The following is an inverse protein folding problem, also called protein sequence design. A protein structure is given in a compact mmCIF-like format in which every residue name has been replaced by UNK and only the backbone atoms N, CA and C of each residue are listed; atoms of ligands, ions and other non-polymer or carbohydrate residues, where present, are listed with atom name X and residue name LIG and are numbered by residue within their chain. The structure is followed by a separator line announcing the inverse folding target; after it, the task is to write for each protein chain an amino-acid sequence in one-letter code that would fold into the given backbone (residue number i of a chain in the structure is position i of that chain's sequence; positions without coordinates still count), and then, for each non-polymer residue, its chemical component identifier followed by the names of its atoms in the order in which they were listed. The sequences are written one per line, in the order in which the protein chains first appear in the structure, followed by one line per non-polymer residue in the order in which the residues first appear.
data_IF_381092485717
#
_entry.id   IF_381092485717
#
_cell.length_a   1.000
_cell.length_b   1.000
_cell.length_c   1.000
_cell.angle_alpha   90.00
_cell.angle_beta   90.00
_cell.angle_gamma   90.00
#
_symmetry.space_group_name_H-M   'P 1'
#
loop_
_entity.id
_entity.type
_entity.pdbx_description
1 polymer ?
#
# COMPACT_ATOMS: atom_id res chain seq x y z
N UNK A 1 3.91 1.23 -19.76
CA UNK A 1 3.05 2.20 -20.28
C UNK A 1 1.64 1.34 -20.02
N UNK A 2 0.36 2.77 -19.96
CA UNK A 2 -1.17 1.67 -20.13
C UNK A 2 -1.49 0.32 -20.40
N UNK A 3 -1.09 -0.12 -21.41
CA UNK A 3 -1.63 -0.82 -21.98
C UNK A 3 -1.01 -2.34 -21.34
N UNK A 4 0.35 -2.08 -20.76
CA UNK A 4 1.34 -2.96 -20.11
C UNK A 4 0.71 -3.10 -18.74
N UNK A 5 0.24 -2.05 -18.41
CA UNK A 5 -0.30 -2.48 -16.72
C UNK A 5 -1.64 -3.34 -17.11
N UNK A 6 -2.57 -2.69 -18.20
CA UNK A 6 -3.62 -3.21 -17.97
C UNK A 6 -3.18 -5.27 -18.89
N UNK A 7 -2.62 -5.19 -19.02
CA UNK A 7 -2.42 -6.71 -19.43
C UNK A 7 -2.06 -7.42 -18.51
N UNK A 8 -0.86 -6.74 -17.47
CA UNK A 8 -0.73 -7.48 -16.03
C UNK A 8 -1.61 -7.14 -15.39
N UNK A 9 -2.30 -6.45 -15.35
CA UNK A 9 -3.96 -6.49 -14.28
C UNK A 9 -4.51 -7.87 -14.88
N UNK A 10 -4.86 -7.88 -16.19
CA UNK A 10 -5.78 -9.27 -16.48
C UNK A 10 -4.88 -10.84 -16.38
N UNK A 11 -3.73 -10.86 -15.91
CA UNK A 11 -3.41 -11.72 -15.71
C UNK A 11 -2.80 -12.25 -14.18
N UNK A 12 -3.43 -11.28 -13.11
CA UNK A 12 -3.40 -11.32 -11.81
C UNK A 12 -4.74 -11.97 -11.51
N UNK A 13 -4.97 -13.11 -10.40
CA UNK A 13 -6.33 -13.41 -10.16
C UNK A 13 -6.57 -12.33 -8.40
N UNK A 14 -5.65 -11.14 -8.09
CA UNK A 14 -6.03 -10.52 -7.05
C UNK A 14 -7.09 -9.39 -7.11
N UNK A 15 -8.08 -9.48 -5.94
CA UNK A 15 -9.04 -8.37 -6.63
C UNK A 15 -8.65 -6.86 -5.96
N UNK A 16 -7.34 -6.74 -5.06
CA UNK A 16 -7.20 -5.73 -4.84
C UNK A 16 -5.51 -5.62 -5.69
N UNK A 17 -5.68 -4.30 -6.35
CA UNK A 17 -3.98 -4.21 -7.24
C UNK A 17 -3.36 -2.71 -6.67
N UNK A 18 -2.17 -2.96 -6.92
CA UNK A 18 -1.29 -1.85 -6.40
C UNK A 18 -0.55 -0.65 -7.20
N UNK A 19 -1.21 0.16 -7.60
CA UNK A 19 -0.25 0.53 -9.07
C UNK A 19 0.10 1.57 -8.61
N UNK A 20 1.79 1.64 -9.20
CA UNK A 20 2.57 2.94 -9.14
C UNK A 20 2.67 4.12 -10.15
N UNK A 21 2.48 5.48 -9.64
CA UNK A 21 2.06 6.39 -10.13
C UNK A 21 3.75 7.06 -10.52
N UNK A 22 3.74 8.61 -10.95
CA UNK A 22 5.11 9.06 -11.07
C UNK A 22 5.68 9.36 -12.51
N UNK A 23 4.02 9.90 -13.01
CA UNK A 23 4.05 10.60 -14.52
C UNK A 23 3.64 11.07 -15.35
N UNK A 24 3.35 11.73 -16.11
CA UNK A 24 2.36 12.17 -17.29
C UNK A 24 1.64 11.42 -17.84
N UNK A 25 1.34 10.07 -17.76
CA UNK A 25 0.58 9.19 -18.28
C UNK A 25 -1.04 8.40 -17.04
N UNK A 26 -0.14 8.95 -15.73
CA UNK A 26 -0.57 8.21 -14.40
C UNK A 26 -2.21 8.10 -14.57
N UNK A 27 -2.82 9.02 -14.87
CA UNK A 27 -5.03 8.81 -15.36
C UNK A 27 -5.11 7.68 -15.94
N UNK A 28 -4.13 8.01 -17.30
CA UNK A 28 -4.51 7.11 -18.48
C UNK A 28 -3.94 5.33 -18.10
N UNK A 29 -2.84 5.34 -16.90
CA UNK A 29 -3.19 3.86 -16.23
C UNK A 29 -3.69 3.76 -15.09
N UNK A 30 -4.19 4.49 -14.57
CA UNK A 30 -5.33 3.80 -13.80
C UNK A 30 -6.68 3.15 -14.56
N UNK A 31 -7.22 4.80 -15.42
CA UNK A 31 -7.91 4.10 -16.32
C UNK A 31 -7.84 2.82 -17.36
N UNK A 32 -6.42 2.56 -17.33
CA UNK A 32 -6.79 1.57 -18.19
C UNK A 32 -6.70 -0.29 -17.51
N UNK A 33 -6.27 0.07 -16.36
CA UNK A 33 -6.66 -1.13 -15.45
C UNK A 33 -7.57 -1.02 -14.83
N UNK A 34 -8.45 -0.15 -14.59
CA UNK A 34 -9.77 -0.14 -14.01
C UNK A 34 -10.47 -0.81 -15.31
N UNK A 35 -10.61 -0.64 -16.34
CA UNK A 35 -11.08 -0.73 -17.58
C UNK A 35 -10.86 -2.02 -17.83
N UNK A 36 -9.72 -2.68 -17.57
CA UNK A 36 -9.83 -4.43 -17.54
C UNK A 36 -9.54 -5.12 -16.67
N UNK A 37 -10.28 -4.84 -15.43
CA UNK A 37 -10.33 -5.35 -13.94
C UNK A 37 -11.14 -4.60 -12.96
N UNK A 38 -12.21 -4.21 -14.14
CA UNK A 38 -13.76 -3.08 -13.18
C UNK A 38 -13.94 -3.73 -11.83
N UNK A 39 -13.58 -5.53 -11.71
CA UNK A 39 -14.06 -6.29 -10.87
C UNK A 39 -12.71 -5.33 -9.51
N UNK A 40 -11.85 -5.56 -9.63
CA UNK A 40 -10.57 -5.11 -8.83
C UNK A 40 -11.12 -3.73 -8.04
N UNK A 41 -10.32 -3.68 -6.86
CA UNK A 41 -9.92 -2.29 -5.75
C UNK A 41 -8.78 -2.00 -6.38
N UNK A 42 -8.03 -0.55 -6.61
CA UNK A 42 -7.10 0.01 -6.60
C UNK A 42 -6.80 0.53 -5.46
N UNK A 43 -5.51 0.38 -5.08
CA UNK A 43 -4.57 1.22 -4.38
C UNK A 43 -3.78 1.74 -5.47
N UNK A 44 -3.32 3.77 -5.43
CA UNK A 44 -2.61 4.05 -6.49
C UNK A 44 -1.27 4.54 -5.22
N UNK A 45 -0.34 4.25 -5.61
CA UNK A 45 1.02 4.59 -5.04
C UNK A 45 1.82 5.80 -5.39
N UNK A 46 1.98 7.03 -5.09
CA UNK A 46 2.45 8.41 -5.32
C UNK A 46 3.89 8.34 -5.23
N UNK A 47 4.20 7.33 -4.46
CA UNK A 47 5.58 7.30 -4.32
C UNK A 47 6.39 8.94 -4.43
N UNK A 48 5.71 9.91 -3.61
CA UNK A 48 6.08 11.39 -3.09
C UNK A 48 6.47 11.79 -4.80
N UNK A 49 5.65 11.47 -5.59
CA UNK A 49 6.03 12.46 -7.03
C UNK A 49 5.02 13.08 -7.52
N UNK A 50 3.91 13.39 -6.90
CA UNK A 50 2.34 14.24 -7.15
C UNK A 50 2.45 15.62 -6.57
N UNK A 51 2.25 16.40 -7.63
CA UNK A 51 2.21 17.67 -7.83
C UNK A 51 0.95 18.11 -6.75
N UNK A 52 1.10 19.13 -5.81
CA UNK A 52 -0.17 19.91 -5.14
C UNK A 52 -1.48 20.18 -6.24
N UNK A 53 -1.14 20.80 -7.11
CA UNK A 53 -1.78 21.97 -7.83
C UNK A 53 -2.87 20.63 -9.00
N UNK A 54 -2.25 19.38 -8.96
CA UNK A 54 -3.07 18.42 -9.75
C UNK A 54 -3.66 17.34 -8.97
N UNK A 55 -3.69 17.31 -7.71
CA UNK A 55 -3.68 16.36 -6.50
C UNK A 55 -5.87 16.50 -6.76
N UNK A 56 -5.71 17.58 -6.09
CA UNK A 56 -7.33 17.31 -6.43
C UNK A 56 -8.58 16.73 -7.37
N UNK A 57 -7.97 16.73 -8.69
CA UNK A 57 -8.12 16.87 -10.21
C UNK A 57 -7.87 14.59 -10.06
N UNK A 58 -6.44 14.31 -9.66
CA UNK A 58 -6.19 13.22 -9.54
C UNK A 58 -7.49 12.30 -8.39
N UNK A 59 -7.69 13.34 -6.94
CA UNK A 59 -8.47 12.16 -6.26
C UNK A 59 -9.90 12.09 -6.59
N UNK A 60 -10.40 13.32 -7.57
CA UNK A 60 -11.60 13.17 -8.06
C UNK A 60 -11.99 12.33 -8.81
N UNK A 61 -10.93 12.30 -9.98
CA UNK A 61 -10.88 10.75 -11.29
C UNK A 61 -10.90 9.06 -10.43
N UNK A 62 -9.55 9.68 -9.17
CA UNK A 62 -9.17 7.99 -8.84
C UNK A 62 -10.90 7.82 -8.12
N UNK A 63 -11.87 8.61 -7.55
CA UNK A 63 -12.86 8.07 -6.72
C UNK A 63 -14.03 7.96 -8.15
N UNK A 64 -14.04 8.28 -8.97
CA UNK A 64 -14.75 8.00 -10.11
C UNK A 64 -14.38 6.14 -10.84
N UNK A 65 -12.76 5.95 -11.02
CA UNK A 65 -12.67 4.40 -11.29
C UNK A 65 -12.67 3.52 -10.24
N UNK A 66 -12.91 3.70 -9.16
CA UNK A 66 -12.31 2.73 -8.03
C UNK A 66 -11.57 2.52 -6.65
N UNK A 67 -11.09 3.87 -7.46
CA UNK A 67 -9.61 3.77 -6.15
C UNK A 67 -9.73 3.92 -5.08
N UNK A 68 -9.61 3.01 -3.97
CA UNK A 68 -9.80 3.06 -2.62
C UNK A 68 -8.91 3.65 -1.70
N UNK A 69 -7.58 4.04 -1.99
CA UNK A 69 -6.54 4.85 -1.54
C UNK A 69 -5.19 4.88 -2.30
N UNK A 70 -4.78 6.40 -1.80
CA UNK A 70 -3.78 6.80 -2.42
C UNK A 70 -2.76 7.18 -1.80
N UNK A 71 -1.75 6.20 -1.74
CA UNK A 71 -0.49 6.02 -0.89
C UNK A 71 0.17 7.27 -1.39
N UNK A 72 1.03 7.87 -0.57
CA UNK A 72 2.45 8.86 -0.08
C UNK A 72 2.29 10.07 -1.22
N UNK A 73 1.34 10.21 -1.55
CA UNK A 73 1.22 11.52 -2.82
C UNK A 73 2.64 12.28 -3.19
N UNK A 74 2.79 13.21 -2.03
CA UNK A 74 3.89 13.88 -1.54
C UNK A 74 4.81 13.80 -0.75
N UNK A 75 6.43 14.52 -0.78
CA UNK A 75 7.31 13.89 -0.61
C UNK A 75 7.30 14.35 0.95
N UNK A 76 7.74 13.07 2.36
CA UNK A 76 7.73 13.70 3.34
C UNK A 76 8.05 14.40 3.83
N UNK A 77 7.19 15.19 5.20
CA UNK A 77 7.50 16.69 5.59
C UNK A 77 7.39 17.77 4.45
N UNK A 78 6.70 17.25 3.76
CA UNK A 78 6.17 18.59 2.60
C UNK A 78 4.47 18.28 2.05
N UNK A 79 4.06 17.53 2.94
CA UNK A 79 2.87 17.00 2.77
C UNK A 79 1.84 18.31 3.57
N UNK A 80 1.71 19.31 3.56
CA UNK A 80 1.03 20.09 4.08
C UNK A 80 -0.35 20.46 3.65
N UNK A 81 -0.28 20.63 1.59
CA UNK A 81 -1.68 20.32 1.19
C UNK A 81 -2.76 19.20 1.49
N UNK A 82 -2.35 18.38 2.09
CA UNK A 82 -3.25 16.86 2.43
C UNK A 82 -3.72 17.40 3.42
N UNK A 83 -3.95 18.61 4.72
CA UNK A 83 -4.69 19.16 5.20
C UNK A 83 -5.67 19.81 4.70
N UNK A 84 -5.79 20.00 3.41
CA UNK A 84 -7.08 20.73 2.92
C UNK A 84 -7.26 19.77 1.78
N UNK A 85 -7.07 18.19 1.90
CA UNK A 85 -7.52 17.63 0.70
C UNK A 85 -8.93 17.67 0.75
N UNK A 86 -9.19 16.96 -0.78
CA UNK A 86 -10.49 16.68 -0.73
C UNK A 86 -11.09 15.04 0.20
N UNK A 87 -11.82 14.75 0.51
CA UNK A 87 -12.24 13.29 1.34
C UNK A 87 -13.11 12.51 0.31
N UNK A 88 -12.38 12.45 -1.29
CA UNK A 88 -13.46 11.32 -1.56
C UNK A 88 -12.57 9.93 -1.72
N UNK A 89 -11.31 9.97 -1.56
CA UNK A 89 -10.32 8.67 -1.58
C UNK A 89 -9.44 8.75 -0.18
N UNK A 90 -9.34 7.78 0.49
CA UNK A 90 -8.56 7.98 1.91
C UNK A 90 -7.04 8.04 1.22
N UNK A 91 -6.03 8.47 2.02
CA UNK A 91 -4.99 8.79 1.70
C UNK A 91 -4.34 8.09 3.00
N UNK A 92 -2.84 7.45 2.30
CA UNK A 92 -2.22 6.30 3.38
C UNK A 92 -0.54 7.08 3.50
N UNK A 93 -0.14 7.79 4.37
CA UNK A 93 1.14 7.44 4.76
C UNK A 93 2.21 6.34 4.19
N UNK A 94 3.44 6.59 3.51
CA UNK A 94 4.05 5.24 3.46
C UNK A 94 5.69 6.19 4.03
N UNK A 95 6.26 6.75 3.22
CA UNK A 95 7.48 7.21 3.30
C UNK A 95 7.56 7.87 4.55
N UNK A 96 6.19 8.83 4.82
CA UNK A 96 5.96 10.00 6.31
C UNK A 96 5.67 9.23 7.19
N UNK A 97 5.80 7.37 7.68
CA UNK A 97 5.50 7.06 8.67
C UNK A 97 6.36 5.72 8.99
N UNK A 98 7.20 5.58 9.75
CA UNK A 98 8.26 5.17 10.30
C UNK A 98 7.58 4.42 11.80
N UNK A 99 7.40 5.35 12.85
CA UNK A 99 7.40 4.66 14.31
C UNK A 99 5.64 5.30 14.67
N UNK A 100 5.83 4.45 15.71
CA UNK A 100 4.35 4.73 16.37
C UNK A 100 4.32 6.05 17.17
N UNK A 101 5.99 6.80 16.93
CA UNK A 101 5.78 8.45 18.01
C UNK A 101 5.08 9.54 17.02
N UNK A 102 5.15 9.13 15.48
CA UNK A 102 4.75 9.74 14.58
C UNK A 102 3.05 10.11 13.97
N UNK A 103 2.79 8.98 14.62
CA UNK A 103 1.28 8.35 13.80
C UNK A 103 0.08 9.40 14.41
N UNK A 104 0.01 10.46 15.78
CA UNK A 104 -0.81 10.95 16.21
C UNK A 104 -0.36 12.40 15.33
N UNK A 105 0.58 13.23 14.91
CA UNK A 105 0.98 14.08 13.74
C UNK A 105 0.19 13.75 12.51
N UNK A 106 0.60 12.20 11.91
CA UNK A 106 0.57 12.22 10.86
C UNK A 106 -1.48 11.76 11.05
N UNK A 107 -1.87 11.81 11.93
CA UNK A 107 -3.76 11.32 11.64
C UNK A 107 -4.39 12.91 11.16
N UNK A 108 -3.66 14.07 11.03
CA UNK A 108 -3.63 15.26 10.99
C UNK A 108 -4.36 15.40 9.59
N UNK A 109 -3.13 14.23 8.74
CA UNK A 109 -2.97 14.46 7.40
C UNK A 109 -3.21 13.70 6.51
N UNK A 110 -3.20 12.29 7.17
CA UNK A 110 -3.97 10.61 6.53
C UNK A 110 -4.82 10.60 7.03
N UNK A 111 -5.81 9.48 6.57
CA UNK A 111 -6.42 8.64 6.97
C UNK A 111 -6.26 7.41 7.06
N UNK A 112 -4.83 6.90 6.59
CA UNK A 112 -4.03 5.49 6.89
C UNK A 112 -2.43 5.68 6.99
N UNK A 113 -2.18 4.64 7.63
CA UNK A 113 -0.41 4.71 7.27
C UNK A 113 -0.21 3.09 6.89
N UNK A 114 0.74 2.99 5.85
CA UNK A 114 1.71 1.96 5.43
C UNK A 114 2.64 1.32 6.41
N UNK A 115 2.24 0.40 7.44
CA UNK A 115 3.39 -0.15 7.94
C UNK A 115 4.21 -1.12 7.87
N UNK A 116 5.46 -0.89 7.94
CA UNK A 116 6.26 -1.79 6.74
C UNK A 116 7.53 -2.21 8.25
N UNK A 117 7.99 -3.38 8.43
CA UNK A 117 8.74 -4.36 9.20
C UNK A 117 10.45 -3.37 8.91
N UNK A 118 10.42 -3.15 8.02
CA UNK A 118 11.58 -2.78 7.17
C UNK A 118 11.70 -0.91 7.84
N UNK A 119 10.78 -0.66 7.99
CA UNK A 119 10.49 1.19 8.81
C UNK A 119 10.70 1.16 10.00
N UNK A 120 9.98 -0.13 10.57
CA UNK A 120 9.54 0.15 12.32
C UNK A 120 10.45 -0.46 12.40
N UNK A 121 11.47 -1.40 12.24
CA UNK A 121 12.81 -1.78 12.45
C UNK A 121 12.42 -3.34 13.25
N UNK A 122 10.91 -3.82 13.18
CA UNK A 122 11.03 -4.91 13.65
C UNK A 122 9.74 -4.99 14.00
N UNK A 123 9.20 -6.25 14.48
CA UNK A 123 7.70 -7.10 15.09
C UNK A 123 7.26 -5.90 15.91
N UNK A 124 8.15 -5.59 17.25
CA UNK A 124 7.72 -5.02 18.26
C UNK A 124 6.77 -3.53 18.16
N UNK A 125 7.43 -2.40 17.47
CA UNK A 125 7.42 -1.49 16.52
C UNK A 125 6.53 -1.35 15.62
N UNK A 126 6.55 -2.64 15.52
CA UNK A 126 5.07 -2.82 14.21
C UNK A 126 3.59 -2.55 14.75
N UNK A 127 3.97 -3.50 16.14
CA UNK A 127 2.94 -3.63 16.71
C UNK A 127 2.17 -2.07 17.40
N UNK A 128 3.07 -1.94 18.03
CA UNK A 128 2.89 -0.24 18.80
C UNK A 128 2.60 0.80 17.06
N UNK A 129 3.01 0.56 16.46
CA UNK A 129 2.27 1.49 15.18
C UNK A 129 0.91 1.68 15.11
N UNK A 130 0.49 -0.15 14.66
CA UNK A 130 -0.62 -0.36 14.06
C UNK A 130 -1.72 -0.11 15.86
N UNK A 131 -1.09 -0.36 16.45
CA UNK A 131 -2.17 0.07 18.14
C UNK A 131 -2.04 1.71 17.82
N UNK A 132 -0.85 2.36 17.93
CA UNK A 132 -1.52 4.32 17.74
C UNK A 132 -2.01 4.20 16.69
N UNK A 133 -1.99 3.66 15.60
CA UNK A 133 -2.75 4.20 14.59
C UNK A 133 -4.10 3.90 14.84
N UNK A 134 -4.49 2.63 15.19
CA UNK A 134 -5.86 2.16 15.92
C UNK A 134 -6.59 3.20 16.46
N UNK A 135 -5.88 3.59 17.54
CA UNK A 135 -6.30 4.55 18.99
C UNK A 135 -6.41 6.03 17.49
N UNK A 136 -5.55 6.56 17.33
CA UNK A 136 -5.72 8.07 16.23
C UNK A 136 -6.72 7.58 15.28
N UNK A 137 -7.80 6.30 14.68
CA UNK A 137 -8.37 6.42 14.02
C UNK A 137 -7.95 6.57 12.90
N UNK A 138 -6.89 6.06 12.40
CA UNK A 138 -6.27 5.72 11.31
C UNK A 138 -6.54 4.22 10.28
N UNK A 139 -6.58 4.21 9.48
CA UNK A 139 -6.61 2.88 8.64
C UNK A 139 -5.30 2.58 8.64
N UNK A 140 -5.05 0.79 8.71
CA UNK A 140 -3.62 0.03 8.06
C UNK A 140 -3.51 -0.56 6.95
N UNK A 141 -2.36 0.08 6.19
CA UNK A 141 -1.63 -1.33 5.18
C UNK A 141 -0.75 -1.87 5.94
N UNK A 142 -0.40 -2.80 5.80
CA UNK A 142 0.55 -3.53 6.06
C UNK A 142 1.79 -3.64 4.25
N UNK A 143 2.97 -3.03 4.21
CA UNK A 143 3.74 -2.99 3.50
C UNK A 143 4.82 -3.71 3.56
N UNK A 144 5.46 -3.73 2.21
CA UNK A 144 6.91 -4.63 2.45
C UNK A 144 7.83 -4.03 1.34
N UNK A 145 9.07 -4.39 1.26
CA UNK A 145 10.20 -3.59 0.40
C UNK A 145 10.15 -5.28 -0.17
N UNK A 146 11.00 -5.43 -1.56
CA UNK A 146 11.44 -6.36 -2.51
C UNK A 146 12.45 -7.28 -0.97
N UNK A 147 11.69 -8.40 -1.12
CA UNK A 147 12.46 -9.20 0.18
C UNK A 147 11.49 -10.87 -0.09
N UNK A 148 12.72 -11.49 0.43
CA UNK A 148 12.43 -13.01 0.44
C UNK A 148 10.57 -13.53 1.38
N UNK A 149 10.63 -14.41 1.45
CA UNK A 149 9.44 -15.05 2.24
C UNK A 149 9.83 -14.84 3.81
N UNK A 150 11.17 -14.95 4.57
CA UNK A 150 11.60 -15.10 5.71
C UNK A 150 11.37 -13.27 6.02
N UNK A 151 11.42 -12.73 5.11
CA UNK A 151 11.52 -11.25 5.66
C UNK A 151 9.96 -10.76 5.85
N UNK A 152 8.96 -11.72 4.79
CA UNK A 152 7.65 -11.06 4.81
C UNK A 152 7.03 -11.80 6.39
N UNK A 153 7.40 -13.00 6.78
CA UNK A 153 6.67 -14.36 7.63
C UNK A 153 6.10 -13.76 8.74
N UNK A 154 6.74 -12.84 9.38
CA UNK A 154 6.19 -11.55 10.26
C UNK A 154 5.46 -10.76 10.23
N UNK A 155 5.50 -10.04 9.14
CA UNK A 155 4.37 -9.28 8.64
C UNK A 155 3.49 -9.75 8.41
N UNK A 156 3.30 -11.14 7.93
CA UNK A 156 1.49 -11.78 7.48
C UNK A 156 0.98 -12.41 8.97
N UNK A 157 2.08 -12.53 10.10
CA UNK A 157 1.32 -12.57 11.04
C UNK A 157 -0.13 -11.39 11.90
N UNK A 158 0.58 -10.24 11.17
CA UNK A 158 -0.01 -8.86 11.67
C UNK A 158 -1.31 -8.58 10.76
N UNK A 159 -1.23 -9.24 9.66
CA UNK A 159 -2.31 -8.86 8.69
C UNK A 159 -3.49 -9.43 9.52
N UNK A 160 -4.09 -9.84 10.19
CA UNK A 160 -5.63 -9.93 10.73
C UNK A 160 -5.66 -8.56 11.68
N UNK A 161 -4.16 -7.81 11.84
CA UNK A 161 -4.58 -5.95 12.79
C UNK A 161 -4.98 -4.92 11.15
N UNK A 162 -5.24 -5.28 10.22
CA UNK A 162 -4.57 -4.31 9.05
C UNK A 162 -5.91 -4.26 8.15
N UNK A 163 -6.36 -3.41 7.40
CA UNK A 163 -7.52 -3.83 6.24
C UNK A 163 -7.34 -3.80 5.31
N UNK A 164 -5.80 -4.17 4.26
CA UNK A 164 -5.35 -4.81 3.93
C UNK A 164 -3.91 -5.01 3.88
N UNK A 165 -3.18 -5.77 3.36
CA UNK A 165 -1.62 -6.06 3.26
C UNK A 165 -1.42 -6.46 1.29
N UNK A 166 -0.33 -5.44 1.51
CA UNK A 166 0.72 -5.74 -0.02
C UNK A 166 2.07 -6.56 0.71
N UNK A 167 1.90 -7.65 0.66
CA UNK A 167 3.22 -8.54 0.96
C UNK A 167 3.42 -9.08 -0.30
N UNK A 168 3.81 -8.82 -1.38
CA UNK A 168 4.22 -9.65 -2.68
C UNK A 168 5.59 -9.62 -3.11
N UNK A 169 6.35 -8.52 -2.14
CA UNK A 169 8.11 -8.54 -2.13
C UNK A 169 8.55 -10.18 -2.83
N UNK A 170 8.40 -11.65 -2.27
CA UNK A 170 8.63 -12.91 -2.56
C UNK A 170 8.18 -13.29 -4.18
N UNK A 171 7.13 -12.59 -4.70
CA UNK A 171 6.63 -13.09 -6.03
C UNK A 171 8.02 -12.29 -7.09
N UNK A 172 8.90 -11.71 -6.70
CA UNK A 172 9.26 -10.71 -7.57
C UNK A 172 10.75 -10.97 -7.53
N UNK A 173 11.00 -12.09 -6.42
CA UNK A 173 12.14 -12.73 -6.57
C UNK A 173 12.26 -13.75 -8.07
N UNK A 174 13.62 -14.07 -8.13
CA UNK A 174 14.15 -15.32 -8.76
C UNK A 174 13.56 -16.59 -8.83
N UNK A 175 14.51 -16.44 -6.86
CA UNK A 175 14.03 -17.87 -5.88
C UNK A 175 14.10 -17.32 -4.59
N UNK A 176 13.22 -17.75 -4.08
CA UNK A 176 12.85 -17.67 -2.40
C UNK A 176 13.77 -19.08 -1.89
N UNK A 177 13.50 -18.54 -0.51
CA UNK A 177 13.99 -19.98 0.41
C UNK A 177 13.25 -21.20 0.29
N UNK A 178 13.88 -22.41 0.46
CA UNK A 178 13.04 -23.59 1.62
C UNK A 178 11.88 -23.31 2.19
N UNK A 179 10.58 -24.12 1.88
CA UNK A 179 9.17 -23.60 2.55
C UNK A 179 8.94 -21.98 2.82
N UNK A 180 9.36 -21.58 2.14
CA UNK A 180 8.67 -20.07 2.08
C UNK A 180 7.31 -19.94 1.69
N UNK A 181 6.67 -18.77 1.94
CA UNK A 181 5.36 -18.43 1.79
C UNK A 181 4.44 -18.89 0.55
N UNK A 182 3.12 -18.89 0.80
CA UNK A 182 2.05 -19.65 -0.42
C UNK A 182 1.29 -18.43 -0.87
N UNK A 183 1.21 -18.02 -2.13
CA UNK A 183 0.55 -17.22 -2.59
C UNK A 183 -0.50 -18.08 -3.39
N UNK A 184 -1.71 -17.80 -3.16
CA UNK A 184 -3.03 -18.36 -3.76
C UNK A 184 -3.74 -17.66 -4.07
N UNK A 185 -4.50 -17.19 -5.45
CA UNK A 185 -5.46 -16.53 -5.74
C UNK A 185 -5.81 -15.21 -5.25
N UNK A 186 -4.29 -14.43 -5.12
CA UNK A 186 -3.68 -12.92 -4.66
C UNK A 186 -4.33 -12.76 -3.16
N UNK A 187 -4.09 -14.23 -2.33
CA UNK A 187 -3.57 -14.09 -0.96
C UNK A 187 -2.85 -14.53 -0.43
N UNK A 188 -2.27 -14.36 0.22
CA UNK A 188 -0.93 -14.97 1.27
C UNK A 188 -1.11 -16.23 2.07
N UNK A 189 -0.43 -17.11 2.24
CA UNK A 189 -0.66 -18.28 3.58
C UNK A 189 -0.13 -17.79 4.78
N UNK A 190 -0.60 -17.82 6.09
CA UNK A 190 0.08 -17.69 7.16
C UNK A 190 1.97 -18.94 6.96
N UNK A 191 2.93 -18.38 7.80
CA UNK A 191 3.63 -18.99 7.28
C UNK A 191 3.76 -20.24 8.35
N UNK A 192 5.01 -21.44 8.11
CA UNK A 192 4.39 -22.46 8.75
C UNK A 192 5.56 -22.45 9.65
N UNK A 193 5.59 -23.68 10.54
CA UNK A 193 6.39 -23.31 11.59
C UNK A 193 7.80 -24.21 10.98
N UNK A 194 8.13 -24.71 9.66
CA UNK A 194 9.58 -24.66 9.07
C UNK A 194 9.60 -23.20 8.48
N UNK A 195 9.17 -22.35 8.01
CA UNK A 195 9.22 -21.05 7.63
C UNK A 195 9.80 -20.19 9.26
N UNK A 196 8.88 -19.92 10.11
CA UNK A 196 8.87 -19.15 10.93
C UNK A 196 8.19 -19.59 12.18
N UNK A 197 8.81 -20.89 12.71
CA UNK A 197 8.35 -21.31 13.91
C UNK A 197 9.14 -21.03 15.73
#
# INVERSE_FOLDING_TARGET
TAAAMAEAARSTPSRLLKLKLGGPEDLERIEAVHAARPDARLIVDGNEGLLPEQFPAIVKRAADLGVVLIEQPFPAGKDEALLRRPGAVSVCADESAHTSAEIQELARRYDAVNVKLDKTGGLTEAIRTVRAARESGLGVLLGCMVGGSLSMAPAVLLAGLADAADLDGPLWLAEDIAHGLTYSDGMVSPPTSALWG
#
